data_IF_775143682556
#
_entry.id   IF_775143682556
#
_cell.length_a   1.000
_cell.length_b   1.000
_cell.length_c   1.000
_cell.angle_alpha   90.00
_cell.angle_beta   90.00
_cell.angle_gamma   90.00
#
_symmetry.space_group_name_H-M   'P 1'
#
loop_
_entity.id
_entity.type
_entity.pdbx_description
1 polymer ?
#
# COMPACT_ATOMS: atom_id res chain seq x y z
N UNK A 1 9.35 -8.98 -4.24
CA UNK A 1 9.22 -7.62 -5.15
C UNK A 1 7.31 -7.11 -5.03
N UNK A 2 7.07 -6.13 -3.93
CA UNK A 2 6.07 -6.04 -3.77
C UNK A 2 5.48 -5.00 -4.62
N UNK A 3 4.55 -4.74 -5.30
CA UNK A 3 3.57 -3.34 -5.66
C UNK A 3 2.41 -3.23 -4.95
N UNK A 4 2.74 -1.39 -4.29
CA UNK A 4 1.34 -1.16 -3.43
C UNK A 4 0.90 0.07 -4.33
N UNK A 5 -0.97 0.56 -4.26
CA UNK A 5 -1.27 1.68 -4.44
C UNK A 5 -2.19 1.72 -3.19
N UNK A 6 -1.66 3.46 -2.97
CA UNK A 6 -2.81 3.98 -2.53
C UNK A 6 -3.56 4.88 -2.56
N UNK A 7 -4.70 5.07 -2.13
CA UNK A 7 -6.11 6.17 -1.59
C UNK A 7 -7.09 5.82 -2.81
N UNK A 8 -6.93 4.72 -3.29
CA UNK A 8 -7.97 4.26 -3.97
C UNK A 8 -8.69 5.18 -5.49
N UNK A 9 -7.68 5.44 -6.31
CA UNK A 9 -8.01 6.04 -7.41
C UNK A 9 -8.77 5.30 -8.55
N UNK A 10 -9.35 6.43 -9.78
CA UNK A 10 -9.94 5.67 -10.75
C UNK A 10 -8.60 4.97 -11.75
N UNK A 11 -7.53 5.61 -11.79
CA UNK A 11 -6.73 5.31 -12.93
C UNK A 11 -5.95 3.88 -12.18
N UNK A 12 -6.32 3.54 -10.81
CA UNK A 12 -6.16 2.24 -10.54
C UNK A 12 -6.70 1.09 -11.47
N UNK A 13 -8.39 1.32 -11.06
CA UNK A 13 -8.99 0.49 -11.81
C UNK A 13 -9.17 0.29 -13.23
N UNK A 14 -8.53 1.93 -14.39
CA UNK A 14 -9.03 2.42 -15.58
C UNK A 14 -7.40 1.87 -16.06
N UNK A 15 -6.07 1.50 -15.01
CA UNK A 15 -4.81 1.64 -16.06
C UNK A 15 -4.24 0.55 -15.30
N UNK A 16 -3.81 0.56 -13.67
CA UNK A 16 -3.03 -0.08 -13.38
C UNK A 16 -3.22 -1.67 -13.31
N UNK A 17 -4.31 -1.96 -12.63
CA UNK A 17 -5.27 -3.26 -12.65
C UNK A 17 -5.00 -4.11 -13.86
N UNK A 18 -5.68 -3.56 -14.85
CA UNK A 18 -5.66 -3.93 -16.39
C UNK A 18 -3.84 -4.39 -16.71
N UNK A 19 -3.30 -3.53 -16.17
CA UNK A 19 -1.77 -4.07 -16.95
C UNK A 19 -1.30 -5.10 -16.02
N UNK A 20 -1.11 -5.28 -14.55
CA UNK A 20 -1.21 -5.72 -13.71
C UNK A 20 -1.87 -7.34 -14.70
N UNK A 21 -2.83 -7.58 -14.30
CA UNK A 21 -3.90 -8.87 -15.04
C UNK A 21 -3.06 -9.20 -16.10
N UNK A 22 -3.02 -8.50 -17.32
CA UNK A 22 -2.04 -9.04 -18.63
C UNK A 22 -1.15 -10.05 -18.55
N UNK A 23 -0.30 -9.46 -17.28
CA UNK A 23 0.82 -9.89 -17.13
C UNK A 23 0.48 -10.96 -15.89
N UNK A 24 -0.16 -11.40 -15.56
CA UNK A 24 -0.83 -12.37 -14.06
C UNK A 24 0.17 -11.74 -12.97
N UNK A 25 0.41 -10.55 -12.92
CA UNK A 25 1.26 -10.16 -11.14
C UNK A 25 0.01 -9.63 -10.44
N UNK A 26 0.53 -9.59 -9.47
CA UNK A 26 -0.57 -8.93 -8.03
C UNK A 26 0.28 -7.98 -8.14
N UNK A 27 -1.15 -6.85 -7.27
CA UNK A 27 -1.12 -5.84 -6.40
C UNK A 27 -1.58 -5.72 -5.22
N UNK A 28 -1.12 -5.04 -4.26
CA UNK A 28 -1.86 -4.67 -3.13
C UNK A 28 -2.57 -2.79 -3.42
N UNK A 29 -3.67 -2.83 -3.10
CA UNK A 29 -4.28 -1.56 -2.96
C UNK A 29 -4.93 -1.35 -1.58
N UNK A 30 -4.10 -0.18 -1.28
CA UNK A 30 -4.45 0.61 0.04
C UNK A 30 -5.65 1.41 0.01
N UNK A 31 -6.80 1.07 0.10
CA UNK A 31 -8.14 1.89 -0.31
C UNK A 31 -8.57 2.79 1.05
N UNK A 32 -9.21 3.88 0.46
CA UNK A 32 -9.76 5.00 1.54
C UNK A 32 -11.15 4.84 1.24
N UNK A 33 -11.85 4.23 2.13
CA UNK A 33 -12.89 3.63 2.08
C UNK A 33 -13.82 4.95 1.78
N UNK A 34 -14.29 6.16 1.75
CA UNK A 34 -14.96 6.96 1.95
C UNK A 34 -14.12 7.85 0.27
N UNK A 35 -13.15 7.23 -0.48
CA UNK A 35 -13.09 7.62 -1.59
C UNK A 35 -14.08 7.79 -2.54
N UNK A 36 -14.18 8.36 -3.26
CA UNK A 36 -15.47 8.41 -4.89
C UNK A 36 -14.92 7.42 -5.70
N UNK A 37 -13.70 6.83 -5.76
CA UNK A 37 -13.50 5.50 -6.68
C UNK A 37 -13.93 4.36 -6.10
N UNK A 38 -13.53 4.53 -4.67
CA UNK A 38 -14.37 3.39 -3.39
C UNK A 38 -15.48 3.27 -3.81
N UNK A 39 -16.51 4.78 -3.21
CA UNK A 39 -18.23 4.34 -2.93
C UNK A 39 -18.27 4.21 -4.17
N UNK A 40 -18.12 4.67 -5.24
CA UNK A 40 -18.86 4.84 -6.69
C UNK A 40 -18.56 3.26 -7.25
N UNK A 41 -17.38 2.83 -7.47
CA UNK A 41 -16.99 1.56 -8.06
C UNK A 41 -16.66 0.06 -7.21
N UNK A 42 -17.44 0.06 -6.43
CA UNK A 42 -17.44 -0.69 -5.10
C UNK A 42 -17.77 -2.37 -5.82
N UNK A 43 -18.17 -2.37 -6.54
CA UNK A 43 -18.63 -3.93 -7.64
C UNK A 43 -17.13 -3.89 -8.26
N UNK A 44 -16.06 -2.93 -8.94
CA UNK A 44 -15.22 -3.25 -9.02
C UNK A 44 -14.04 -3.97 -8.68
N UNK A 45 -13.93 -3.11 -7.47
CA UNK A 45 -12.87 -3.36 -6.38
C UNK A 45 -13.31 -4.95 -5.75
N UNK A 46 -14.62 -5.21 -5.87
CA UNK A 46 -15.23 -6.58 -5.53
C UNK A 46 -14.68 -7.62 -6.50
N UNK A 47 -14.39 -7.48 -8.02
CA UNK A 47 -13.72 -8.48 -9.32
C UNK A 47 -12.20 -8.30 -8.57
N UNK A 48 -11.65 -7.06 -8.54
CA UNK A 48 -10.21 -7.27 -8.36
C UNK A 48 -9.58 -7.85 -7.05
N UNK A 49 -9.97 -8.02 -5.61
CA UNK A 49 -10.40 -8.93 -5.00
C UNK A 49 -10.37 -10.72 -5.27
N UNK A 50 -11.36 -11.26 -6.26
CA UNK A 50 -11.65 -11.69 -6.84
C UNK A 50 -10.83 -12.85 -7.91
N UNK A 51 -9.98 -11.73 -8.66
CA UNK A 51 -8.90 -11.75 -9.35
C UNK A 51 -7.40 -12.19 -8.29
N UNK A 52 -7.64 -12.25 -7.29
CA UNK A 52 -6.45 -11.85 -6.14
C UNK A 52 -5.29 -11.00 -6.45
N UNK A 53 -5.53 -9.93 -6.08
CA UNK A 53 -5.06 -8.45 -5.87
C UNK A 53 -5.37 -8.16 -3.96
N UNK A 54 -4.90 -7.87 -3.50
CA UNK A 54 -5.07 -7.91 -2.34
C UNK A 54 -5.95 -6.63 -1.81
N UNK A 55 -7.28 -5.90 -1.36
CA UNK A 55 -7.60 -4.90 -0.93
C UNK A 55 -7.30 -4.78 0.73
N UNK A 56 -6.25 -3.30 0.83
CA UNK A 56 -5.59 -2.88 1.66
C UNK A 56 -6.19 -1.76 2.56
N UNK A 57 -6.06 -1.75 3.84
CA UNK A 57 -6.65 -0.78 4.58
C UNK A 57 -6.15 -0.08 4.22
N UNK A 58 -6.09 1.96 3.81
CA UNK A 58 -5.94 3.40 4.02
C UNK A 58 -6.76 4.09 4.72
N UNK A 59 -7.54 3.50 5.81
CA UNK A 59 -8.26 4.58 6.81
C UNK A 59 -9.67 4.70 6.20
N UNK A 60 -10.63 5.40 6.60
CA UNK A 60 -11.79 5.74 6.19
C UNK A 60 -11.87 7.17 5.49
N UNK A 61 -11.14 8.22 6.00
CA UNK A 61 -11.02 9.09 5.57
C UNK A 61 -9.73 9.92 5.28
N UNK A 62 -8.58 8.82 5.36
CA UNK A 62 -6.99 9.63 5.18
C UNK A 62 -6.59 10.86 5.70
N UNK A 63 -6.94 10.62 7.05
CA UNK A 63 -6.52 11.95 7.66
C UNK A 63 -4.82 11.80 7.43
N UNK A 64 -4.28 13.18 8.01
CA UNK A 64 -2.70 13.16 7.62
C UNK A 64 -2.37 14.31 8.77
N UNK A 65 -1.43 14.67 9.42
CA UNK A 65 -1.15 15.41 10.34
C UNK A 65 -0.83 16.96 9.66
N UNK A 66 -1.84 17.65 9.66
CA UNK A 66 -1.90 19.14 8.99
C UNK A 66 -0.43 20.08 9.37
N UNK A 67 0.53 19.73 11.08
CA UNK A 67 0.59 20.91 11.52
C UNK A 67 2.38 20.38 10.44
N UNK A 68 2.20 19.44 9.75
CA UNK A 68 3.30 18.84 9.41
C UNK A 68 3.87 20.14 7.79
N UNK A 69 5.26 20.28 8.11
CA UNK A 69 5.09 21.09 6.62
C UNK A 69 4.75 20.52 5.59
N UNK A 70 4.54 21.48 3.96
CA UNK A 70 4.12 21.04 2.95
C UNK A 70 2.42 20.26 2.97
N UNK A 71 1.80 20.83 3.85
CA UNK A 71 0.18 20.01 4.16
C UNK A 71 -0.59 20.89 4.26
N UNK A 72 -0.88 21.63 3.34
CA UNK A 72 -1.69 22.53 3.39
C UNK A 72 -3.04 22.11 2.81
N UNK A 73 -2.63 20.67 2.03
CA UNK A 73 -4.14 20.05 1.59
C UNK A 73 -5.15 19.39 2.64
N UNK A 74 -4.39 19.37 4.28
CA UNK A 74 -5.50 19.05 5.15
C UNK A 74 -6.54 19.99 5.43
N UNK A 75 -7.18 18.99 5.42
CA UNK A 75 -8.65 20.47 5.86
C UNK A 75 -9.01 19.43 7.41
N UNK A 76 -9.69 20.88 8.74
CA UNK A 76 -9.56 20.67 9.65
C UNK A 76 -10.46 19.20 9.86
N UNK A 77 -11.76 19.38 9.21
CA UNK A 77 -12.43 17.68 9.66
C UNK A 77 -11.18 16.43 9.53
N UNK A 78 -10.34 16.43 8.65
CA UNK A 78 -9.42 15.64 8.63
C UNK A 78 -8.09 15.29 9.35
N UNK A 79 -8.08 16.70 9.96
CA UNK A 79 -6.54 17.00 10.67
C UNK A 79 -6.47 16.01 11.34
N UNK A 80 -5.66 14.86 11.13
CA UNK A 80 -4.85 13.91 12.03
C UNK A 80 -4.06 14.58 13.64
N UNK A 81 -4.02 15.81 13.68
CA UNK A 81 -3.51 16.55 14.74
C UNK A 81 -4.71 16.60 16.23
N UNK A 82 -5.89 16.80 15.53
CA UNK A 82 -7.14 16.90 16.30
C UNK A 82 -8.00 15.59 16.87
N UNK A 83 -7.12 14.40 16.19
CA UNK A 83 -7.87 13.23 16.48
C UNK A 83 -7.55 12.50 17.69
N UNK A 84 -8.47 11.90 18.11
CA UNK A 84 -8.18 10.92 19.30
C UNK A 84 -7.42 9.78 18.59
N UNK A 85 -6.56 8.74 19.64
CA UNK A 85 -6.19 7.60 19.15
C UNK A 85 -7.87 6.61 18.56
N UNK A 86 -8.61 6.60 19.67
CA UNK A 86 -9.76 6.35 19.34
C UNK A 86 -10.05 6.49 18.19
N UNK A 87 -10.84 7.62 17.40
CA UNK A 87 -11.13 7.83 16.65
C UNK A 87 -10.81 7.38 15.23
N UNK A 88 -9.14 7.42 15.27
CA UNK A 88 -8.34 6.15 13.79
C UNK A 88 -8.40 5.29 14.12
N UNK A 89 -8.26 4.64 15.29
CA UNK A 89 -8.77 2.79 15.39
C UNK A 89 -9.98 2.49 15.26
N UNK A 90 -10.90 3.37 15.56
CA UNK A 90 -12.40 3.60 15.09
C UNK A 90 -12.58 3.61 13.32
N UNK A 91 -11.70 4.33 12.76
CA UNK A 91 -11.87 4.41 11.18
C UNK A 91 -11.25 2.89 10.64
N UNK A 92 -10.14 2.86 11.32
CA UNK A 92 -8.91 1.66 10.91
C UNK A 92 -10.28 -0.16 10.76
N UNK A 93 -10.73 0.74 11.90
CA UNK A 93 -11.69 -0.52 11.95
C UNK A 93 -13.32 -0.91 11.23
N UNK A 94 -13.57 0.33 11.25
CA UNK A 94 -14.79 0.41 10.31
C UNK A 94 -14.09 0.03 8.80
N UNK A 95 -13.32 0.34 8.42
CA UNK A 95 -12.63 0.39 6.76
C UNK A 95 -12.19 -1.21 6.75
N UNK A 96 -12.07 -2.25 8.12
CA UNK A 96 -11.44 -3.27 7.79
C UNK A 96 -13.04 -4.05 7.82
N UNK A 97 -14.10 -3.59 8.14
CA UNK A 97 -15.56 -4.43 8.04
C UNK A 97 -15.90 -3.99 6.72
N UNK A 98 -15.52 -2.92 6.37
CA UNK A 98 -16.40 -2.48 5.14
C UNK A 98 -15.67 -3.06 4.14
N UNK A 99 -14.04 -3.67 3.83
CA UNK A 99 -13.35 -4.57 3.45
C UNK A 99 -13.54 -6.03 3.45
N UNK A 100 -14.13 -6.15 4.47
CA UNK A 100 -14.42 -7.94 4.77
C UNK A 100 -15.90 -7.88 4.16
N UNK A 101 -16.33 -7.10 4.78
CA UNK A 101 -18.09 -7.45 3.14
C UNK A 101 -17.89 -7.42 1.71
N UNK A 102 -16.56 -6.87 1.32
CA UNK A 102 -16.66 -6.60 0.06
C UNK A 102 -15.76 -8.40 -0.39
N UNK A 103 -14.69 -8.90 -0.11
CA UNK A 103 -13.68 -9.87 -0.36
C UNK A 103 -13.51 -10.87 0.31
N UNK A 104 -14.49 -11.00 1.54
CA UNK A 104 -14.92 -11.92 2.61
C UNK A 104 -13.21 -12.05 3.73
N UNK A 105 -12.42 -11.06 3.10
CA UNK A 105 -11.14 -11.33 4.12
C UNK A 105 -11.23 -10.95 5.41
N UNK A 106 -10.66 -11.55 6.49
CA UNK A 106 -10.64 -11.13 7.68
C UNK A 106 -9.09 -10.35 8.23
N UNK A 107 -8.17 -11.08 7.49
CA UNK A 107 -6.65 -10.57 8.05
C UNK A 107 -6.64 -9.03 6.74
N UNK A 108 -6.15 -8.42 7.53
CA UNK A 108 -5.66 -7.07 6.68
C UNK A 108 -4.18 -6.38 6.78
N UNK A 109 -4.09 -5.41 5.82
CA UNK A 109 -2.77 -5.14 6.13
C UNK A 109 -3.33 -3.11 5.78
N UNK A 110 -2.31 -2.66 6.21
CA UNK A 110 -2.64 -1.56 6.54
C UNK A 110 -1.40 -0.18 6.37
N UNK A 111 -1.94 0.75 5.27
CA UNK A 111 -0.99 1.80 4.99
C UNK A 111 -0.92 2.89 5.88
N UNK A 112 -0.21 3.77 6.68
CA UNK A 112 -0.48 4.99 7.50
C UNK A 112 -0.57 5.68 6.37
N UNK A 113 -1.75 6.67 6.57
CA UNK A 113 -1.91 8.44 5.46
C UNK A 113 -0.93 9.12 5.82
N UNK A 114 -0.19 9.30 5.06
CA UNK A 114 0.78 10.33 4.88
C UNK A 114 2.15 9.85 5.61
N UNK A 115 2.04 8.60 6.18
CA UNK A 115 3.24 7.98 7.20
C UNK A 115 3.06 8.39 8.46
N UNK A 116 2.12 8.71 8.91
CA UNK A 116 1.91 9.43 9.85
C UNK A 116 1.29 8.24 11.03
N UNK A 117 2.69 8.02 12.15
CA UNK A 117 2.41 6.69 12.64
C UNK A 117 1.81 7.13 14.18
N UNK A 118 1.56 8.48 14.83
CA UNK A 118 0.79 8.61 15.72
C UNK A 118 0.25 9.49 16.01
N UNK A 119 -0.38 9.62 17.00
CA UNK A 119 -1.82 10.55 17.55
C UNK A 119 -1.56 10.98 18.74
N UNK A 120 -1.50 12.41 18.88
CA UNK A 120 -1.22 13.17 20.20
C UNK A 120 -0.19 12.50 21.14
N UNK A 121 0.91 11.91 20.06
CA UNK A 121 2.06 11.04 20.42
C UNK A 121 2.28 9.93 20.64
N UNK A 122 1.17 9.25 20.83
CA UNK A 122 0.94 8.19 20.96
C UNK A 122 0.53 7.38 19.64
N UNK A 123 1.15 5.78 19.41
CA UNK A 123 1.71 5.12 18.72
C UNK A 123 0.28 4.70 18.13
N UNK A 124 -0.96 4.77 17.40
CA UNK A 124 -2.13 4.27 17.46
C UNK A 124 -2.21 2.93 16.65
N UNK A 125 -1.35 2.34 16.32
CA UNK A 125 -1.28 1.13 16.01
C UNK A 125 -0.76 -0.12 16.82
N UNK A 126 -0.82 0.39 17.67
CA UNK A 126 -0.34 -0.42 19.64
C UNK A 126 -1.63 -1.28 19.26
N UNK A 127 -2.86 -0.81 19.52
CA UNK A 127 -4.05 -0.99 19.57
C UNK A 127 -4.95 -2.31 18.71
N UNK A 128 -4.05 -2.25 17.39
CA UNK A 128 -4.89 -2.73 15.92
C UNK A 128 -3.62 -3.93 15.95
N UNK A 129 -2.40 -4.40 16.47
CA UNK A 129 -1.65 -5.64 16.51
C UNK A 129 -2.11 -6.51 16.42
N UNK A 130 -3.19 -7.50 16.81
CA UNK A 130 -3.90 -8.28 17.02
C UNK A 130 -5.03 -8.42 15.78
N UNK A 131 -5.41 -6.94 15.08
CA UNK A 131 -5.88 -7.00 14.11
C UNK A 131 -5.80 -6.81 12.76
N UNK A 132 -4.43 -6.44 12.39
CA UNK A 132 -3.63 -6.43 11.45
C UNK A 132 -2.10 -7.01 11.20
N UNK A 133 -1.94 -7.91 10.11
CA UNK A 133 -1.29 -8.81 9.43
C UNK A 133 0.56 -7.72 9.55
N UNK A 134 0.14 -6.72 9.18
CA UNK A 134 1.80 -5.98 9.42
C UNK A 134 0.88 -4.37 8.30
N UNK A 135 1.85 -3.21 8.82
CA UNK A 135 1.82 -2.16 8.31
C UNK A 135 2.86 -1.46 7.42
N UNK A 136 2.45 -0.46 6.62
CA UNK A 136 3.49 0.01 5.28
C UNK A 136 3.30 1.45 5.84
N UNK A 137 4.64 1.90 6.05
CA UNK A 137 5.20 3.32 6.43
C UNK A 137 5.99 3.82 4.94
N UNK A 138 6.17 5.14 4.77
CA UNK A 138 6.75 5.82 3.33
C UNK A 138 8.15 5.94 3.21
N UNK A 139 8.91 5.54 4.47
CA UNK A 139 10.34 5.51 4.60
C UNK A 139 10.66 4.57 3.42
N UNK A 140 11.87 5.02 2.54
CA UNK A 140 12.53 4.19 1.58
C UNK A 140 13.77 3.78 1.88
N UNK A 141 13.73 2.47 1.88
CA UNK A 141 14.54 1.76 1.93
C UNK A 141 14.19 0.34 1.50
N UNK A 142 15.25 -0.54 1.28
CA UNK A 142 15.33 -2.11 0.88
C UNK A 142 15.58 -3.22 2.56
N UNK A 143 14.31 -3.53 2.18
CA UNK A 143 13.62 -4.45 3.72
C UNK A 143 14.42 -5.88 3.65
N UNK A 144 15.39 -6.06 4.95
CA UNK A 144 16.53 -7.12 4.91
C UNK A 144 15.26 -8.57 5.65
N UNK A 145 16.04 -9.51 4.94
CA UNK A 145 15.33 -10.58 5.45
C UNK A 145 15.20 -11.04 7.24
N UNK A 146 15.57 -10.29 7.73
CA UNK A 146 15.59 -10.54 9.30
C UNK A 146 15.52 -9.48 10.01
N UNK A 147 14.71 -9.35 11.12
CA UNK A 147 14.72 -8.04 11.81
C UNK A 147 13.78 -7.12 11.89
N UNK A 148 12.90 -7.51 11.12
CA UNK A 148 11.53 -6.20 10.47
C UNK A 148 10.72 -5.95 11.10
N UNK A 149 10.45 -5.00 11.66
CA UNK A 149 9.16 -4.49 12.13
C UNK A 149 8.34 -4.57 11.08
N UNK A 150 7.11 -5.29 11.19
CA UNK A 150 5.64 -5.85 10.78
C UNK A 150 5.38 -4.64 10.93
N UNK A 151 5.16 -3.83 11.44
CA UNK A 151 4.41 -2.76 11.53
C UNK A 151 4.78 -0.92 11.12
N UNK A 152 5.68 -0.92 10.61
CA UNK A 152 6.52 0.11 9.31
C UNK A 152 7.56 -0.34 8.69
N UNK A 153 6.65 -0.92 7.89
CA UNK A 153 7.27 -1.57 6.59
C UNK A 153 7.80 -0.66 5.76
N UNK A 154 8.79 -0.49 5.18
CA UNK A 154 9.26 0.80 4.89
C UNK A 154 8.75 0.44 3.30
N UNK A 155 9.06 1.62 2.47
CA UNK A 155 8.56 1.46 0.68
C UNK A 155 9.06 2.89 0.04
N UNK A 156 9.68 2.83 -1.12
CA UNK A 156 9.85 3.04 -2.07
C UNK A 156 8.44 4.28 -2.89
N UNK A 157 8.59 5.69 -2.39
CA UNK A 157 7.49 6.14 -2.66
C UNK A 157 7.74 6.79 -4.28
N UNK A 158 6.71 6.21 -5.40
CA UNK A 158 7.13 6.87 -6.62
C UNK A 158 6.36 7.80 -7.36
N UNK A 159 7.15 9.03 -7.94
CA UNK A 159 7.04 10.20 -8.80
C UNK A 159 8.00 10.81 -9.32
N UNK A 160 7.50 10.55 -10.50
CA UNK A 160 8.13 10.76 -12.30
C UNK A 160 9.17 10.10 -12.18
N UNK A 161 9.76 8.90 -11.70
CA UNK A 161 10.78 8.01 -12.03
C UNK A 161 10.13 7.22 -13.11
N UNK A 162 11.69 7.27 -14.34
CA UNK A 162 11.48 6.35 -15.47
C UNK A 162 11.39 4.75 -15.28
N UNK A 163 10.80 4.03 -16.24
CA UNK A 163 10.87 2.36 -15.81
C UNK A 163 12.43 2.31 -16.19
N UNK A 164 13.39 2.89 -16.44
CA UNK A 164 14.96 2.24 -16.29
C UNK A 164 15.80 2.42 -14.35
N UNK A 165 14.87 3.33 -14.15
CA UNK A 165 15.17 3.88 -12.42
C UNK A 165 14.57 3.04 -12.49
N UNK A 166 13.16 2.49 -12.05
CA UNK A 166 12.52 1.34 -11.69
C UNK A 166 12.61 0.19 -11.57
N UNK A 167 13.53 -0.14 -12.73
CA UNK A 167 14.06 -1.27 -12.86
C UNK A 167 15.56 -1.46 -12.51
N UNK A 168 16.40 -0.36 -12.01
CA UNK A 168 17.72 -0.27 -10.94
C UNK A 168 17.56 -0.51 -9.83
N UNK A 169 16.09 -0.20 -9.71
CA UNK A 169 16.14 -0.36 -7.90
C UNK A 169 15.35 -2.34 -7.73
N UNK A 170 15.22 -2.39 -8.16
CA UNK A 170 14.58 -3.79 -8.86
C UNK A 170 16.08 -4.37 -8.58
N UNK A 171 17.21 -4.41 -9.50
CA UNK A 171 18.25 -4.84 -9.47
C UNK A 171 19.06 -4.81 -8.34
N UNK A 172 18.62 -3.68 -7.82
CA UNK A 172 19.61 -3.25 -6.64
C UNK A 172 19.07 -4.20 -5.47
N UNK A 173 17.76 -4.46 -5.15
CA UNK A 173 17.32 -5.38 -4.28
C UNK A 173 17.70 -7.16 -4.66
N UNK A 174 18.19 -7.21 -5.75
CA UNK A 174 17.85 -8.52 -6.02
C UNK A 174 19.44 -8.91 -5.98
N UNK A 175 20.38 -8.29 -5.96
CA UNK A 175 21.55 -8.19 -6.00
C UNK A 175 21.91 -8.01 -3.94
N UNK A 176 21.25 -7.50 -3.48
CA UNK A 176 21.20 -7.31 -2.27
C UNK A 176 20.31 -8.34 -1.27
N UNK A 177 19.57 -9.32 -2.23
CA UNK A 177 18.80 -10.53 -1.66
C UNK A 177 17.65 -9.87 -0.30
N UNK A 178 17.57 -8.69 -1.04
CA UNK A 178 16.49 -7.77 0.19
C UNK A 178 14.94 -7.50 -0.64
N UNK A 179 14.04 -7.47 -0.34
CA UNK A 179 12.80 -7.17 -0.43
C UNK A 179 12.42 -5.48 -0.93
N UNK A 180 12.03 -5.19 -1.75
CA UNK A 180 11.45 -3.99 -1.71
C UNK A 180 10.18 -3.65 -2.32
N UNK A 181 9.07 -2.44 -1.65
CA UNK A 181 8.01 -2.55 -1.70
C UNK A 181 7.77 -1.09 -2.80
N UNK A 182 7.53 -1.47 -3.71
CA UNK A 182 7.21 0.17 -4.17
C UNK A 182 5.76 1.06 -4.08
N UNK A 183 5.85 2.16 -3.34
CA UNK A 183 4.12 2.84 -3.23
C UNK A 183 4.32 3.56 -4.62
N UNK A 184 2.57 3.49 -5.38
CA UNK A 184 2.47 4.49 -5.96
C UNK A 184 1.18 5.06 -5.85
N UNK A 185 1.16 6.00 -6.45
CA UNK A 185 -0.64 6.97 -6.07
C UNK A 185 -0.92 7.32 -7.43
N UNK A 186 -0.66 8.22 -8.55
CA UNK A 186 -1.22 8.03 -10.05
C UNK A 186 -0.34 6.80 -10.93
N UNK A 187 -1.17 6.52 -11.72
CA UNK A 187 -0.51 5.80 -12.86
C UNK A 187 -0.87 6.44 -14.26
N UNK A 188 -0.13 7.42 -14.66
CA UNK A 188 -0.30 7.93 -15.91
C UNK A 188 -1.52 9.45 -15.81
N UNK A 189 -1.65 10.39 -14.39
CA UNK A 189 -2.80 10.82 -14.06
C UNK A 189 -2.73 10.35 -12.80
N UNK A 190 -4.39 11.44 -12.13
CA UNK A 190 -5.24 11.70 -11.21
C UNK A 190 -4.72 12.08 -10.38
N UNK A 191 -3.53 12.18 -9.43
CA UNK A 191 -2.71 12.26 -8.54
C UNK A 191 -1.37 13.35 -8.71
N UNK A 192 -0.87 14.36 -7.67
CA UNK A 192 0.47 15.13 -8.19
C UNK A 192 2.00 13.74 -8.14
N UNK A 193 1.77 12.42 -7.06
CA UNK A 193 2.54 11.48 -6.91
C UNK A 193 2.06 10.72 -8.07
N UNK A 194 2.68 10.93 -9.47
CA UNK A 194 2.12 9.90 -10.52
C UNK A 194 3.73 9.59 -11.03
N UNK A 195 3.17 8.21 -11.57
CA UNK A 195 4.48 7.51 -12.56
C UNK A 195 3.81 7.50 -13.79
N UNK A 196 4.13 7.49 -15.08
CA UNK A 196 3.82 7.56 -16.38
C UNK A 196 3.54 5.86 -17.11
N UNK A 197 2.38 6.10 -17.61
CA UNK A 197 1.92 4.86 -18.06
C UNK A 197 3.15 3.76 -18.81
N UNK A 198 4.32 4.70 -19.26
CA UNK A 198 4.73 3.42 -19.80
C UNK A 198 6.11 3.37 -18.76
N UNK A 199 6.87 4.03 -18.06
CA UNK A 199 7.22 3.72 -17.06
C UNK A 199 6.65 2.56 -16.02
N UNK A 200 5.72 2.63 -15.45
CA UNK A 200 4.75 1.47 -15.04
C UNK A 200 4.92 0.43 -16.04
N UNK A 201 4.27 0.31 -16.99
CA UNK A 201 4.82 -0.96 -17.87
C UNK A 201 6.11 -1.38 -18.38
N UNK A 202 6.86 -0.92 -18.32
CA UNK A 202 8.05 -0.81 -18.38
C UNK A 202 8.50 -1.98 -17.25
N UNK A 203 7.93 -1.10 -16.01
CA UNK A 203 8.44 -2.46 -14.84
C UNK A 203 7.84 -3.43 -14.49
N UNK A 204 6.61 -3.81 -14.98
CA UNK A 204 5.64 -4.80 -14.80
C UNK A 204 6.16 -5.53 -15.84
N UNK A 205 6.51 -5.55 -17.24
CA UNK A 205 6.68 -6.42 -18.03
C UNK A 205 8.83 -6.80 -17.70
N UNK A 206 9.39 -6.31 -17.16
CA UNK A 206 10.46 -6.46 -16.84
C UNK A 206 9.86 -7.70 -15.30
N UNK A 207 9.81 -7.24 -14.36
CA UNK A 207 9.20 -8.16 -13.44
C UNK A 207 8.58 -9.40 -13.92
N UNK A 208 7.66 -9.44 -14.90
CA UNK A 208 7.14 -10.72 -15.64
C UNK A 208 8.30 -11.44 -16.52
N UNK A 209 9.35 -10.93 -17.13
CA UNK A 209 10.41 -11.59 -17.88
C UNK A 209 11.25 -12.27 -16.74
N UNK A 210 11.28 -11.74 -15.20
CA UNK A 210 11.85 -12.37 -14.17
C UNK A 210 11.61 -13.59 -13.46
N UNK A 211 10.34 -13.61 -13.39
CA UNK A 211 9.04 -14.35 -12.48
C UNK A 211 9.90 -15.84 -11.92
N UNK A 212 10.67 -16.23 -12.52
CA UNK A 212 11.24 -17.13 -12.11
C UNK A 212 12.87 -16.77 -11.06
N UNK A 213 12.58 -15.45 -10.63
CA UNK A 213 13.86 -15.48 -9.81
C UNK A 213 13.18 -14.10 -9.03
N UNK A 214 12.02 -13.55 -9.21
CA UNK A 214 11.48 -12.72 -8.89
C UNK A 214 10.16 -13.00 -7.96
N UNK A 215 9.69 -13.51 -7.19
CA UNK A 215 8.41 -13.11 -6.12
C UNK A 215 7.51 -11.86 -6.54
N UNK A 216 6.55 -11.56 -6.84
CA UNK A 216 5.55 -10.93 -6.59
C UNK A 216 4.69 -10.95 -6.46
N UNK A 217 4.60 -11.06 -4.57
CA UNK A 217 3.44 -11.42 -3.57
C UNK A 217 2.75 -10.09 -3.45
N UNK A 218 1.22 -10.19 -2.99
CA UNK A 218 0.90 -9.43 -2.17
C UNK A 218 1.25 -8.64 -0.89
N UNK A 219 1.29 -7.60 -0.70
CA UNK A 219 1.87 -7.28 0.97
C UNK A 219 1.62 -8.57 1.85
N UNK A 220 0.22 -8.77 1.87
CA UNK A 220 -0.18 -9.39 3.05
C UNK A 220 0.32 -10.85 3.24
N UNK A 221 0.74 -11.62 1.82
CA UNK A 221 1.75 -12.77 1.65
C UNK A 221 2.87 -12.13 1.77
N UNK A 222 3.78 -11.03 1.43
CA UNK A 222 5.06 -11.40 1.97
C UNK A 222 5.44 -10.82 3.67
N UNK A 223 4.31 -10.19 3.99
CA UNK A 223 4.04 -10.32 5.64
C UNK A 223 3.99 -11.17 6.56
N UNK A 224 3.33 -12.60 6.10
CA UNK A 224 2.99 -13.98 6.35
C UNK A 224 4.43 -14.69 6.23
N UNK A 225 5.12 -14.55 5.16
CA UNK A 225 5.86 -14.88 4.95
C UNK A 225 7.31 -14.67 5.64
N UNK A 226 7.16 -13.64 5.97
CA UNK A 226 8.09 -12.90 6.59
C UNK A 226 8.03 -13.33 8.40
N UNK A 227 7.09 -12.96 8.37
CA UNK A 227 6.39 -13.93 9.97
C UNK A 227 6.34 -15.22 10.58
N UNK A 228 6.55 -16.04 9.55
CA UNK A 228 6.35 -17.11 9.72
C UNK A 228 8.28 -17.65 9.42
N UNK A 229 9.33 -17.07 8.61
CA UNK A 229 10.44 -16.99 8.83
C UNK A 229 11.09 -16.44 9.78
N UNK A 230 10.40 -15.47 10.76
CA UNK A 230 10.66 -14.67 11.97
C UNK A 230 10.63 -15.73 13.05
N UNK A 231 9.35 -16.61 12.92
CA UNK A 231 9.07 -17.33 13.97
C UNK A 231 10.41 -18.85 14.01
N UNK A 232 10.81 -19.03 12.89
CA UNK A 232 11.56 -20.00 12.89
C UNK A 232 12.59 -19.98 13.12
N UNK A 233 13.06 -18.73 13.55
CA UNK A 233 14.51 -18.63 14.02
C UNK A 233 14.68 -17.72 15.36
#
# INVERSE_FOLDING_TARGET
MVLTYDDALNVHLDQAIPALDSLQLKGTFFLTAASPAFTKRTGEWEKVAANGHELANHTLFHPCDGSQPGRTFVTPDYDLATYSVRRITDEIKMTNAVLQALDGQKERTFAYPCGDTRVQGEAYIEGLKGELVAARGVHGELIPNKAIDLYNVGSYMINGQTGEELIALVKKAMQEKKMIVFLFHGVGGEHSLNVSLDAHRKLLRFLKDNEKKIWNPTFIEAARYIKATQAAN
#
